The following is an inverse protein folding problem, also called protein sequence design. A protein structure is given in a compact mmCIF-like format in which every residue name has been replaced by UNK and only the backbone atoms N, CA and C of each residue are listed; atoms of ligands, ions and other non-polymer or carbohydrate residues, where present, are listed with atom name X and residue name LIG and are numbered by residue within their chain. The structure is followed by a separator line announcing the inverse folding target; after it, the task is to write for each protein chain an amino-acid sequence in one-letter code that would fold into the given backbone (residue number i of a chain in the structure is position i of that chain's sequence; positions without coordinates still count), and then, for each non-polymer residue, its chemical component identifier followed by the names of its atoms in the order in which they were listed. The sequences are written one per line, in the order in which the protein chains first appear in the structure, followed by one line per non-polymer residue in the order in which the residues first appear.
data_IF_290580890014
#
_entry.id   IF_290580890014
#
_cell.length_a   1.000
_cell.length_b   1.000
_cell.length_c   1.000
_cell.angle_alpha   90.00
_cell.angle_beta   90.00
_cell.angle_gamma   90.00
#
_symmetry.space_group_name_H-M   'P 1'
#
loop_
_entity.id
_entity.type
_entity.pdbx_description
1 polymer ?
#
# COMPACT_ATOMS: atom_id res chain seq x y z
N UNK A 1 -26.78 -36.46 -13.16
CA UNK A 1 -27.22 -35.47 -12.11
C UNK A 1 -25.86 -35.15 -11.88
N UNK A 2 -25.17 -33.53 -11.81
CA UNK A 2 -24.14 -32.87 -11.00
C UNK A 2 -24.56 -33.05 -9.78
N UNK A 3 -23.50 -32.80 -8.59
CA UNK A 3 -23.22 -31.78 -8.07
C UNK A 3 -21.91 -31.88 -7.66
N UNK A 4 -20.70 -30.86 -8.21
CA UNK A 4 -19.66 -30.04 -7.80
C UNK A 4 -19.98 -30.57 -5.73
N UNK A 5 -18.38 -30.48 -5.89
CA UNK A 5 -18.05 -30.33 -4.19
C UNK A 5 -16.41 -30.53 -4.63
N UNK A 6 -15.65 -30.01 -5.34
CA UNK A 6 -14.18 -29.32 -5.06
C UNK A 6 -14.16 -27.93 -4.42
N UNK A 7 -14.27 -28.17 -3.47
CA UNK A 7 -14.19 -27.51 -2.47
C UNK A 7 -13.04 -26.76 -2.40
N UNK A 8 -13.13 -25.05 -3.22
CA UNK A 8 -11.95 -24.26 -3.63
C UNK A 8 -11.47 -24.36 -1.61
N UNK A 9 -10.08 -24.60 -1.64
CA UNK A 9 -9.08 -24.29 -0.54
C UNK A 9 -8.66 -22.68 -1.24
N UNK A 10 -8.73 -21.67 -0.38
CA UNK A 10 -8.71 -20.28 -0.75
C UNK A 10 -7.10 -20.47 -0.39
N UNK A 11 -6.55 -20.05 -1.83
CA UNK A 11 -4.53 -19.77 -1.93
C UNK A 11 -3.99 -18.94 -0.90
N UNK A 12 -3.17 -19.57 -0.29
CA UNK A 12 -2.62 -19.39 0.89
C UNK A 12 -1.84 -18.32 0.34
N UNK A 13 -2.11 -16.81 0.41
CA UNK A 13 -1.37 -15.75 0.22
C UNK A 13 0.07 -15.80 -0.12
N UNK A 14 0.58 -16.25 -1.01
CA UNK A 14 2.12 -16.36 -1.16
C UNK A 14 2.57 -14.97 -1.13
N UNK A 15 3.25 -15.35 -0.02
CA UNK A 15 4.19 -14.33 0.23
C UNK A 15 5.57 -14.38 0.02
N UNK A 16 5.30 -14.30 -1.80
CA UNK A 16 6.19 -14.00 -2.32
C UNK A 16 8.03 -12.72 -1.60
N UNK A 17 8.51 -13.22 -0.88
CA UNK A 17 9.43 -11.96 -0.47
C UNK A 17 9.99 -11.17 -1.19
N UNK A 18 10.28 -11.44 -2.13
CA UNK A 18 11.16 -10.43 -3.44
C UNK A 18 9.64 -9.72 -3.79
N UNK A 19 8.42 -9.64 -3.88
CA UNK A 19 7.42 -8.63 -3.68
C UNK A 19 7.15 -8.12 -2.32
N UNK A 20 7.73 -8.55 -1.03
CA UNK A 20 7.68 -7.21 -0.10
C UNK A 20 8.38 -6.69 -0.61
N UNK A 21 9.60 -7.02 -0.45
CA UNK A 21 10.89 -6.03 -0.30
C UNK A 21 11.27 -5.11 -1.44
N UNK A 22 10.38 -5.28 -2.75
CA UNK A 22 9.41 -4.24 -3.74
C UNK A 22 8.96 -3.38 -3.24
N UNK A 23 7.71 -4.06 -2.68
CA UNK A 23 6.55 -3.11 -2.13
C UNK A 23 6.51 -2.32 -1.03
N UNK A 24 7.99 -2.34 -0.02
CA UNK A 24 8.28 -1.44 0.75
C UNK A 24 9.16 -0.03 0.34
N UNK A 25 8.80 1.05 0.13
CA UNK A 25 9.65 1.91 -0.28
C UNK A 25 10.07 2.94 1.44
N UNK A 26 11.49 2.81 1.74
CA UNK A 26 11.96 3.58 2.88
C UNK A 26 12.61 4.16 2.38
N UNK A 27 12.63 5.93 4.01
CA UNK A 27 12.85 7.18 3.82
C UNK A 27 12.08 7.73 2.95
N UNK A 28 11.68 9.04 3.29
CA UNK A 28 11.41 10.36 2.56
C UNK A 28 11.31 10.14 1.08
N UNK A 29 12.61 10.39 0.53
CA UNK A 29 13.19 10.28 -0.86
C UNK A 29 12.20 9.09 -1.70
N UNK A 30 12.46 7.73 -1.23
CA UNK A 30 12.00 6.90 -2.26
C UNK A 30 10.35 7.04 -2.00
N UNK A 31 9.89 7.41 -0.53
CA UNK A 31 8.27 7.55 -1.19
C UNK A 31 8.11 8.70 -1.85
N UNK A 32 9.28 9.75 -1.91
CA UNK A 32 8.69 11.30 -2.44
C UNK A 32 8.87 10.81 -3.95
N UNK A 33 10.00 10.11 -4.58
CA UNK A 33 9.89 9.57 -6.13
C UNK A 33 8.62 8.26 -6.42
N UNK A 34 8.21 7.53 -5.41
CA UNK A 34 7.22 7.03 -6.09
C UNK A 34 5.89 7.79 -5.85
N UNK A 35 5.24 8.67 -5.22
CA UNK A 35 4.45 9.77 -5.05
C UNK A 35 4.53 11.08 -6.64
N UNK A 36 5.78 10.82 -6.85
CA UNK A 36 5.95 11.91 -7.62
C UNK A 36 6.20 13.67 -6.98
N UNK A 37 6.14 13.69 -5.35
CA UNK A 37 6.31 14.85 -4.88
C UNK A 37 7.42 15.25 -4.32
N UNK A 38 7.57 16.35 -4.02
CA UNK A 38 8.66 16.95 -3.51
C UNK A 38 8.99 15.87 -1.78
N UNK A 39 10.30 16.20 -1.38
CA UNK A 39 10.38 15.57 -0.26
C UNK A 39 10.05 15.99 1.51
N UNK A 40 9.68 17.78 1.07
CA UNK A 40 8.76 18.00 2.16
C UNK A 40 8.00 17.70 2.96
N UNK A 41 7.13 17.97 1.35
CA UNK A 41 5.43 17.72 0.77
C UNK A 41 4.97 16.47 1.30
N UNK A 42 5.89 15.24 1.16
CA UNK A 42 6.05 13.86 1.51
C UNK A 42 6.16 13.82 3.01
N UNK A 43 7.28 14.78 3.62
CA UNK A 43 7.54 14.34 5.20
C UNK A 43 6.13 14.53 5.59
N UNK A 44 5.40 16.35 5.45
CA UNK A 44 4.35 16.51 5.82
C UNK A 44 3.22 15.94 5.79
N UNK A 45 3.10 15.14 4.82
CA UNK A 45 1.93 13.91 4.15
C UNK A 45 2.11 12.76 5.34
N UNK A 46 3.43 11.80 5.50
CA UNK A 46 3.68 11.17 6.69
C UNK A 46 3.24 11.47 7.50
N UNK A 47 3.96 12.73 7.91
CA UNK A 47 4.00 13.55 9.72
C UNK A 47 2.74 13.67 10.24
N UNK A 48 1.82 14.05 9.43
CA UNK A 48 0.23 14.16 9.13
C UNK A 48 -0.85 13.60 9.53
N UNK A 49 -0.60 12.11 9.17
CA UNK A 49 -1.18 10.52 8.88
C UNK A 49 -1.92 10.65 7.37
N UNK A 50 -2.15 11.64 6.85
CA UNK A 50 -2.57 11.98 4.99
C UNK A 50 -2.46 10.87 4.09
N UNK A 51 -0.81 10.19 4.79
CA UNK A 51 -0.61 8.93 3.64
C UNK A 51 -1.19 8.01 4.19
N UNK A 52 -2.00 6.96 3.51
CA UNK A 52 -2.31 5.76 3.81
C UNK A 52 -1.21 4.53 4.07
N UNK A 53 -1.19 3.90 4.87
CA UNK A 53 0.12 2.88 4.51
C UNK A 53 1.48 3.35 5.05
N UNK A 54 1.56 5.00 5.28
CA UNK A 54 2.64 5.26 5.75
C UNK A 54 2.55 4.72 7.60
N UNK A 55 4.20 4.14 7.66
CA UNK A 55 4.47 4.02 9.30
C UNK A 55 6.03 4.43 9.44
N UNK A 56 6.03 4.93 10.85
CA UNK A 56 7.68 4.98 11.22
C UNK A 56 8.16 3.90 12.00
N UNK A 57 9.50 3.31 11.45
CA UNK A 57 10.15 2.59 11.89
C UNK A 57 11.41 2.85 12.48
N UNK A 58 11.70 3.21 13.56
CA UNK A 58 12.66 3.76 14.71
C UNK A 58 12.32 5.48 14.12
N UNK A 59 13.70 5.57 13.42
CA UNK A 59 13.53 6.90 13.10
C UNK A 59 13.10 7.37 11.41
N UNK A 60 12.96 6.22 10.43
CA UNK A 60 13.07 6.26 9.08
C UNK A 60 11.13 6.16 8.72
N UNK A 61 11.12 7.01 7.94
CA UNK A 61 9.49 6.59 7.38
C UNK A 61 9.33 5.69 6.30
N UNK A 62 8.71 5.02 5.55
CA UNK A 62 8.42 4.17 5.09
C UNK A 62 7.12 4.00 4.96
N UNK A 63 6.43 3.34 3.34
CA UNK A 63 5.51 3.31 2.99
C UNK A 63 5.15 2.09 1.82
N UNK A 64 4.26 0.99 2.51
CA UNK A 64 4.12 -0.12 1.88
C UNK A 64 3.20 0.25 0.46
N UNK A 65 3.43 0.06 -0.47
CA UNK A 65 3.30 0.17 -1.49
C UNK A 65 1.46 0.00 -2.21
N UNK A 66 1.47 -1.36 -2.15
CA UNK A 66 0.33 -1.97 -2.15
C UNK A 66 -1.08 -1.25 -1.32
N UNK A 67 -1.02 -1.36 0.05
CA UNK A 67 -1.48 -0.77 1.04
C UNK A 67 -1.98 1.00 0.74
N UNK A 68 -0.98 1.46 -0.17
CA UNK A 68 -1.56 3.32 -0.13
C UNK A 68 -2.33 3.02 -1.48
N UNK A 69 -2.13 2.08 -2.18
CA UNK A 69 -2.83 2.00 -3.35
C UNK A 69 -4.12 1.24 -3.73
N UNK A 70 -4.60 0.63 -2.58
CA UNK A 70 -5.94 -0.24 -2.31
C UNK A 70 -6.18 0.95 -1.13
N UNK A 71 -5.77 1.65 -0.68
CA UNK A 71 -6.80 2.73 -0.18
C UNK A 71 -6.93 3.95 -1.14
N UNK A 72 -6.08 4.30 -1.89
CA UNK A 72 -6.66 4.98 -2.93
C UNK A 72 -7.94 4.60 -4.03
N UNK A 73 -8.07 3.50 -4.41
CA UNK A 73 -8.70 2.52 -4.87
C UNK A 73 -9.80 2.40 -4.40
N UNK A 74 -10.12 2.41 -2.77
CA UNK A 74 -11.18 2.86 -2.14
C UNK A 74 -11.92 3.76 -1.62
N UNK A 75 -11.03 4.94 -1.78
CA UNK A 75 -11.63 6.18 -1.45
C UNK A 75 -12.36 6.57 -3.10
N UNK A 76 -11.71 5.98 -4.12
CA UNK A 76 -12.26 6.71 -5.44
C UNK A 76 -13.65 6.18 -5.68
N UNK A 77 -13.53 4.47 -4.97
CA UNK A 77 -15.01 3.68 -5.16
C UNK A 77 -16.40 4.81 -4.07
N UNK A 78 -15.30 5.23 -3.50
CA UNK A 78 -16.57 6.28 -1.82
C UNK A 78 -16.91 7.34 -2.64
N UNK A 79 -16.03 8.00 -3.15
CA UNK A 79 -16.35 9.52 -4.20
C UNK A 79 -16.72 9.53 -5.41
N UNK A 80 -16.48 8.21 -6.19
CA UNK A 80 -16.69 8.46 -7.72
C UNK A 80 -17.95 7.94 -7.76
N UNK A 81 -18.84 7.60 -6.86
CA UNK A 81 -20.59 8.05 -7.19
C UNK A 81 -21.01 9.17 -7.46
N UNK A 82 -20.83 9.96 -8.25
CA UNK A 82 -21.35 10.98 -8.86
C UNK A 82 -21.53 11.36 -9.97
#
# INVERSE_FOLDING_TARGET
MQTDHHKEMPERAVINPESMASDLKSGIKEIARFLGKNERQTYHLCASGQLPGAFKMGRIWHLRASTFVEAIKRREREHGGA
#
